data_IF_189397090831
#
_entry.id   IF_189397090831
#
_cell.length_a   1.000
_cell.length_b   1.000
_cell.length_c   1.000
_cell.angle_alpha   90.00
_cell.angle_beta   90.00
_cell.angle_gamma   90.00
#
_symmetry.space_group_name_H-M   'P 1'
#
loop_
_entity.id
_entity.type
_entity.pdbx_description
1 polymer ?
#
# COMPACT_ATOMS: atom_id res chain seq x y z
N UNK A 1 25.22 8.98 13.66
CA UNK A 1 25.55 9.98 12.72
C UNK A 1 23.88 10.50 12.22
N UNK A 2 23.56 12.16 11.96
CA UNK A 2 22.69 12.69 11.66
C UNK A 2 22.79 12.31 10.30
N UNK A 3 21.11 12.08 9.62
CA UNK A 3 21.45 12.23 8.47
C UNK A 3 20.73 12.87 7.96
N UNK A 4 22.03 14.09 7.16
CA UNK A 4 21.46 15.21 6.44
C UNK A 4 20.50 14.97 4.95
N UNK A 5 19.39 15.61 5.33
CA UNK A 5 18.56 15.26 3.97
C UNK A 5 18.30 16.49 3.17
N UNK A 6 19.31 17.64 3.18
CA UNK A 6 19.63 19.07 3.08
C UNK A 6 19.65 19.16 1.61
N UNK A 7 19.95 18.09 0.95
CA UNK A 7 20.45 18.34 -0.07
C UNK A 7 20.40 16.83 -1.39
N UNK A 8 19.12 16.18 -0.89
CA UNK A 8 18.73 14.98 -1.70
C UNK A 8 17.92 15.39 -2.41
N UNK A 9 17.60 14.88 -3.70
CA UNK A 9 16.48 15.24 -4.41
C UNK A 9 15.31 14.57 -3.74
N UNK A 10 14.60 15.13 -3.36
CA UNK A 10 13.13 14.46 -2.93
C UNK A 10 12.00 13.91 -4.21
N UNK A 11 11.47 12.69 -3.93
CA UNK A 11 10.68 12.48 -4.78
C UNK A 11 9.05 13.13 -4.40
N UNK A 12 8.81 13.38 -5.35
CA UNK A 12 7.25 14.12 -4.79
C UNK A 12 6.25 13.26 -5.52
N UNK A 13 5.41 12.62 -4.11
CA UNK A 13 3.92 11.69 -4.76
C UNK A 13 3.27 11.45 -3.62
N UNK A 14 2.00 11.30 -3.75
CA UNK A 14 1.19 11.16 -2.68
C UNK A 14 0.88 12.29 -1.52
N UNK A 15 -0.74 11.70 -0.70
CA UNK A 15 -1.04 12.35 0.07
C UNK A 15 -0.43 12.39 1.73
N UNK A 16 0.64 11.27 1.55
CA UNK A 16 1.13 11.26 3.06
C UNK A 16 2.16 12.17 3.23
N UNK A 17 2.38 12.47 4.70
CA UNK A 17 3.05 13.56 5.16
C UNK A 17 4.28 13.20 5.11
N UNK A 18 5.36 11.70 4.87
CA UNK A 18 6.40 11.53 4.80
C UNK A 18 7.01 12.17 3.65
N UNK A 19 8.11 12.40 4.03
CA UNK A 19 9.07 12.80 2.86
C UNK A 19 10.17 11.60 2.25
N UNK A 20 10.20 11.36 1.17
CA UNK A 20 10.62 10.45 0.32
C UNK A 20 11.96 11.31 -0.37
N UNK A 21 13.23 10.77 -0.22
CA UNK A 21 14.57 11.43 -0.93
C UNK A 21 15.14 10.01 -1.58
N UNK A 22 15.50 10.10 -2.61
CA UNK A 22 16.71 9.36 -3.63
C UNK A 22 18.28 9.20 -3.10
N UNK A 23 19.25 9.07 -2.84
CA UNK A 23 20.52 9.18 -2.18
C UNK A 23 21.20 8.15 -3.17
N UNK A 24 22.54 8.39 -3.47
CA UNK A 24 23.31 7.87 -4.14
C UNK A 24 24.15 7.69 -3.54
N UNK A 25 25.10 6.45 -3.27
CA UNK A 25 26.16 6.63 -2.20
C UNK A 25 26.96 5.25 -2.97
N UNK A 26 28.52 5.02 -3.50
CA UNK A 26 29.06 4.11 -3.64
C UNK A 26 28.63 3.58 -4.99
N UNK A 27 27.27 4.42 -6.08
CA UNK A 27 26.81 4.09 -7.25
C UNK A 27 25.68 2.79 -6.68
N UNK A 28 25.12 2.70 -5.32
CA UNK A 28 24.00 2.63 -4.61
C UNK A 28 23.00 3.61 -4.75
N UNK A 29 22.33 3.15 -4.96
CA UNK A 29 20.82 3.86 -4.97
C UNK A 29 20.06 3.60 -3.49
N UNK A 30 19.70 4.67 -3.08
CA UNK A 30 19.04 4.18 -1.56
C UNK A 30 17.83 5.00 -1.61
N UNK A 31 17.02 4.78 -0.71
CA UNK A 31 15.44 5.56 -0.83
C UNK A 31 15.65 5.69 0.77
N UNK A 32 15.46 7.49 0.91
CA UNK A 32 15.63 7.62 2.48
C UNK A 32 13.96 8.29 2.78
N UNK A 33 13.42 7.39 3.46
CA UNK A 33 11.73 7.67 4.06
C UNK A 33 12.25 8.60 5.49
N UNK A 34 11.81 9.75 5.29
CA UNK A 34 11.56 11.12 6.49
C UNK A 34 9.91 10.80 7.26
N UNK A 35 9.67 10.36 8.43
CA UNK A 35 8.57 10.50 9.29
C UNK A 35 8.57 11.08 10.13
N UNK A 36 8.90 12.03 10.32
CA UNK A 36 9.08 13.06 11.40
C UNK A 36 7.77 13.72 11.60
N UNK A 37 7.16 13.93 10.19
CA UNK A 37 5.42 14.01 10.27
C UNK A 37 4.60 13.51 11.51
N UNK A 38 5.10 12.23 11.47
CA UNK A 38 3.61 11.18 11.72
C UNK A 38 4.39 9.66 12.56
N UNK A 39 4.90 9.98 13.72
CA UNK A 39 5.60 8.57 14.13
C UNK A 39 4.60 7.27 14.26
N UNK A 40 3.67 7.42 13.91
CA UNK A 40 2.66 6.49 13.94
C UNK A 40 3.08 5.55 12.49
N UNK A 41 2.69 6.07 11.15
CA UNK A 41 3.82 5.34 10.16
C UNK A 41 5.09 5.18 10.55
N UNK A 42 6.02 5.68 10.62
CA UNK A 42 6.82 5.39 11.16
C UNK A 42 7.01 3.60 12.30
N UNK A 43 6.70 3.92 13.18
CA UNK A 43 6.28 2.47 14.13
C UNK A 43 5.68 1.56 13.26
N UNK A 44 4.75 1.47 12.84
CA UNK A 44 3.96 0.72 11.69
C UNK A 44 4.93 0.21 10.43
N UNK A 45 5.63 1.38 9.66
CA UNK A 45 6.42 0.52 8.82
C UNK A 45 7.33 -0.59 9.18
N UNK A 46 7.87 -0.15 10.58
CA UNK A 46 8.87 -1.10 11.01
C UNK A 46 8.10 -2.12 11.55
N UNK A 47 6.96 -2.75 12.22
CA UNK A 47 6.08 -3.76 12.14
C UNK A 47 5.50 -4.21 11.21
N UNK A 48 5.44 -3.48 10.06
CA UNK A 48 4.97 -4.27 8.86
C UNK A 48 5.95 -4.85 7.49
N UNK A 49 7.02 -4.29 7.72
CA UNK A 49 8.70 -4.33 7.51
C UNK A 49 9.21 -6.20 7.93
N UNK A 50 8.94 -6.08 9.41
CA UNK A 50 9.36 -7.13 10.45
C UNK A 50 8.34 -8.37 10.34
N UNK A 51 7.04 -8.17 9.91
CA UNK A 51 6.03 -9.47 9.50
C UNK A 51 6.45 -9.92 7.74
N UNK A 52 6.57 -8.98 7.18
CA UNK A 52 6.56 -9.31 5.28
C UNK A 52 7.94 -9.70 5.39
N UNK A 53 9.13 -9.52 6.31
CA UNK A 53 10.85 -10.03 5.58
C UNK A 53 10.85 -11.48 6.22
N UNK A 54 9.28 -11.84 6.76
CA UNK A 54 9.68 -13.42 7.08
C UNK A 54 9.08 -14.23 5.97
N UNK A 55 8.42 -13.74 5.05
CA UNK A 55 7.96 -14.57 4.19
C UNK A 55 8.73 -14.41 2.76
N UNK A 56 8.31 -15.26 1.79
CA UNK A 56 9.41 -14.78 0.54
C UNK A 56 8.30 -14.35 -0.64
N UNK A 57 7.99 -13.10 0.08
CA UNK A 57 8.03 -11.84 -0.77
C UNK A 57 9.10 -10.37 -1.24
N UNK A 58 9.44 -9.81 -2.15
CA UNK A 58 10.25 -8.87 -2.69
C UNK A 58 9.93 -7.40 -1.98
N UNK A 59 10.38 -7.24 -0.97
CA UNK A 59 10.23 -5.70 0.05
C UNK A 59 11.74 -5.01 0.08
N UNK A 60 11.51 -3.76 -0.24
CA UNK A 60 12.51 -3.14 0.09
C UNK A 60 13.30 -3.52 1.71
N UNK A 61 14.89 -3.72 1.50
CA UNK A 61 15.77 -4.48 2.17
C UNK A 61 15.81 -2.96 3.29
N UNK A 62 15.53 -3.12 4.26
CA UNK A 62 15.89 -1.90 5.73
C UNK A 62 17.68 -2.09 5.66
N UNK A 63 18.39 -1.00 5.58
CA UNK A 63 20.00 -0.92 5.80
C UNK A 63 20.25 0.15 6.75
N UNK A 64 19.10 0.92 7.14
CA UNK A 64 19.15 1.80 8.19
C UNK A 64 18.33 2.42 8.91
N UNK A 65 18.14 2.01 10.78
CA UNK A 65 17.03 3.03 11.40
C UNK A 65 17.58 3.98 12.35
N UNK A 66 17.20 5.44 12.25
CA UNK A 66 17.32 6.31 12.76
C UNK A 66 15.80 6.56 13.80
N UNK A 67 16.02 6.33 14.91
CA UNK A 67 14.48 6.23 15.87
C UNK A 67 14.44 7.33 16.51
N UNK A 68 15.22 8.21 16.50
CA UNK A 68 15.00 9.53 17.45
C UNK A 68 14.45 10.41 16.43
N UNK A 69 15.22 10.47 15.12
CA UNK A 69 14.73 11.20 13.66
C UNK A 69 13.42 11.15 13.54
N UNK A 70 13.05 9.35 13.00
CA UNK A 70 12.02 8.77 12.60
C UNK A 70 12.64 8.47 11.07
N UNK A 71 13.73 8.52 10.30
CA UNK A 71 14.12 8.56 9.32
C UNK A 71 14.55 6.95 9.17
N UNK A 72 14.12 6.08 8.00
CA UNK A 72 14.62 4.73 7.10
C UNK A 72 14.92 5.13 5.94
N UNK A 73 16.19 4.11 6.23
CA UNK A 73 17.16 4.23 4.80
C UNK A 73 16.68 2.95 4.36
N UNK A 74 16.19 2.66 3.04
CA UNK A 74 16.05 1.69 2.47
C UNK A 74 16.33 1.08 0.81
N UNK A 75 16.25 0.24 0.45
CA UNK A 75 16.79 0.10 -0.96
C UNK A 75 15.72 0.43 -1.69
N UNK A 76 16.24 0.99 -3.00
CA UNK A 76 15.91 1.69 -4.02
C UNK A 76 15.80 0.51 -5.08
N UNK A 77 13.96 0.08 -4.99
CA UNK A 77 13.61 -0.66 -6.59
C UNK A 77 13.95 -0.52 -7.85
N UNK A 78 14.43 1.14 -7.79
CA UNK A 78 14.59 1.71 -9.03
C UNK A 78 13.76 2.57 -9.49
N UNK A 79 13.46 2.32 -11.10
CA UNK A 79 12.11 3.20 -12.04
C UNK A 79 11.31 2.21 -12.49
N UNK A 80 11.32 0.95 -12.49
CA UNK A 80 10.78 -0.07 -13.18
C UNK A 80 9.08 -0.05 -12.68
N UNK A 81 8.45 1.16 -12.27
CA UNK A 81 6.93 0.64 -11.68
C UNK A 81 6.45 0.56 -12.62
N UNK A 82 5.15 -0.56 -12.05
CA UNK A 82 4.16 -1.18 -12.71
C UNK A 82 3.17 0.41 -13.63
N UNK A 83 2.97 1.02 -13.12
CA UNK A 83 2.44 2.55 -13.81
C UNK A 83 2.72 3.09 -15.34
N UNK A 84 4.37 2.26 -15.48
CA UNK A 84 5.37 3.02 -16.36
C UNK A 84 4.37 1.75 -17.62
N UNK A 85 3.85 0.89 -17.90
CA UNK A 85 4.18 -0.14 -18.38
C UNK A 85 2.61 -0.30 -19.36
N UNK A 86 2.57 0.37 -20.83
CA UNK A 86 1.52 0.45 -21.74
C UNK A 86 1.29 -0.59 -22.18
N UNK A 87 2.41 -1.66 -22.05
CA UNK A 87 1.79 -2.81 -23.25
C UNK A 87 0.59 -4.04 -22.75
N UNK A 88 -0.26 -4.29 -23.40
CA UNK A 88 -0.82 -5.40 -22.88
C UNK A 88 -0.79 -6.46 -22.25
N UNK A 89 0.58 -7.34 -23.04
CA UNK A 89 0.99 -8.34 -22.70
C UNK A 89 1.81 -8.16 -21.44
N UNK A 90 2.64 -7.31 -21.83
CA UNK A 90 3.21 -6.71 -20.30
C UNK A 90 2.38 -6.85 -19.05
N UNK A 91 1.50 -5.87 -19.10
CA UNK A 91 0.50 -5.79 -18.05
C UNK A 91 -0.59 -6.73 -17.49
N UNK A 92 -1.00 -7.75 -18.20
CA UNK A 92 -1.12 -9.01 -17.90
C UNK A 92 -0.34 -9.88 -17.44
N UNK A 93 1.04 -9.89 -17.52
CA UNK A 93 2.49 -10.66 -16.94
C UNK A 93 2.67 -10.28 -15.55
N UNK A 94 2.21 -8.95 -15.44
CA UNK A 94 2.33 -8.19 -14.27
C UNK A 94 1.31 -8.20 -13.07
N UNK A 95 0.08 -8.45 -13.79
CA UNK A 95 -1.06 -8.57 -13.03
C UNK A 95 -0.80 -10.03 -12.70
N UNK A 96 -0.49 -10.90 -13.14
CA UNK A 96 -0.16 -12.32 -12.77
C UNK A 96 0.60 -12.78 -11.79
N UNK A 97 1.83 -11.65 -11.64
CA UNK A 97 3.07 -11.51 -10.61
C UNK A 97 2.42 -10.71 -9.51
N UNK A 98 1.74 -9.77 -9.36
CA UNK A 98 0.85 -9.35 -8.14
C UNK A 98 -0.22 -10.03 -7.73
N UNK A 99 -0.92 -10.78 -8.39
CA UNK A 99 -1.85 -11.94 -7.82
C UNK A 99 -1.17 -12.99 -7.13
N UNK A 100 -0.05 -13.59 -7.97
CA UNK A 100 0.81 -14.89 -7.39
C UNK A 100 1.33 -14.20 -6.12
N UNK A 101 1.79 -12.91 -5.84
CA UNK A 101 2.38 -12.43 -4.72
C UNK A 101 1.40 -12.32 -3.57
N UNK A 102 0.21 -11.52 -3.42
CA UNK A 102 -1.25 -11.99 -2.61
C UNK A 102 -1.10 -13.23 -2.36
N UNK A 103 -1.01 -14.27 -3.59
CA UNK A 103 -1.64 -15.23 -3.07
C UNK A 103 0.00 -16.04 -1.69
N UNK A 104 0.91 -15.57 -1.76
CA UNK A 104 2.03 -15.79 -1.62
C UNK A 104 1.47 -15.59 0.22
N UNK A 105 1.37 -13.59 0.14
CA UNK A 105 1.54 -13.02 1.25
C UNK A 105 -0.01 -14.00 2.34
N UNK A 106 -1.21 -14.16 1.69
CA UNK A 106 -2.50 -14.49 2.51
C UNK A 106 -1.78 -16.05 3.08
N UNK A 107 -1.36 -17.35 2.46
CA UNK A 107 -0.82 -18.34 2.54
C UNK A 107 0.74 -18.35 3.27
N UNK A 108 1.38 -17.44 3.78
CA UNK A 108 2.31 -17.28 4.97
C UNK A 108 1.99 -16.44 5.96
N UNK A 109 1.11 -15.35 6.09
CA UNK A 109 1.64 -14.79 7.36
C UNK A 109 0.65 -15.77 8.44
N UNK A 110 1.53 -15.85 9.50
CA UNK A 110 0.78 -16.64 10.72
C UNK A 110 -0.07 -15.81 11.35
N UNK A 111 -0.92 -16.38 12.35
CA UNK A 111 -2.24 -15.84 12.63
C UNK A 111 -1.50 -14.56 14.29
N UNK A 112 -0.25 -14.71 14.11
CA UNK A 112 -0.03 -14.34 15.51
C UNK A 112 0.61 -12.92 15.36
N UNK A 113 1.48 -13.00 13.54
CA UNK A 113 1.78 -11.18 13.14
C UNK A 113 0.59 -10.54 12.55
N UNK A 114 -0.71 -11.63 12.20
CA UNK A 114 -1.82 -10.56 11.57
C UNK A 114 -2.37 -10.26 13.07
N UNK A 115 -2.37 -10.81 13.98
CA UNK A 115 -3.17 -9.83 15.23
C UNK A 115 -2.43 -8.84 16.14
N UNK A 116 -1.05 -8.91 15.74
CA UNK A 116 -0.33 -7.45 16.00
C UNK A 116 -0.94 -6.44 14.81
N UNK A 117 -1.49 -6.02 13.86
CA UNK A 117 -1.73 -5.18 13.55
C UNK A 117 -3.93 -4.99 13.77
N UNK A 118 -3.63 -3.66 13.51
CA UNK A 118 -4.90 -2.98 13.79
C UNK A 118 -5.96 -3.66 12.82
N UNK A 119 -7.18 -4.39 13.32
CA UNK A 119 -8.29 -4.74 13.09
C UNK A 119 -9.16 -3.52 12.01
N UNK A 120 -9.45 -3.79 10.90
CA UNK A 120 -10.17 -3.08 10.30
C UNK A 120 -11.96 -3.02 10.84
N UNK A 121 -12.27 -1.66 11.35
CA UNK A 121 -13.91 -1.62 11.77
C UNK A 121 -14.72 -0.49 10.98
N UNK A 122 -15.82 -0.59 11.55
CA UNK A 122 -16.59 0.32 11.12
C UNK A 122 -16.17 1.92 11.16
N UNK A 123 -15.68 2.24 12.06
CA UNK A 123 -14.83 3.22 12.91
C UNK A 123 -13.94 3.84 11.66
N UNK A 124 -13.26 3.14 11.49
CA UNK A 124 -12.16 2.93 9.99
C UNK A 124 -12.83 3.37 8.83
N UNK A 125 -13.80 2.77 8.36
CA UNK A 125 -14.85 2.86 6.98
C UNK A 125 -15.49 4.18 7.46
N UNK A 126 -15.77 4.67 8.29
CA UNK A 126 -16.77 5.65 8.41
C UNK A 126 -15.90 6.96 8.03
N UNK A 127 -14.41 7.06 8.84
CA UNK A 127 -13.39 8.11 8.34
C UNK A 127 -13.42 8.11 7.05
N UNK A 128 -13.05 6.99 6.55
CA UNK A 128 -12.67 6.73 5.12
C UNK A 128 -13.71 7.28 4.02
N UNK A 129 -15.16 6.66 4.28
CA UNK A 129 -16.32 7.58 3.55
C UNK A 129 -16.43 8.96 3.87
N UNK A 130 -16.56 9.53 5.14
CA UNK A 130 -16.49 11.10 5.32
C UNK A 130 -15.98 11.62 4.67
N UNK A 131 -14.30 11.58 4.05
CA UNK A 131 -13.80 12.33 3.11
C UNK A 131 -15.01 12.56 1.62
N UNK A 132 -15.66 11.67 1.35
CA UNK A 132 -17.39 12.44 0.31
C UNK A 132 -17.79 13.31 0.87
N UNK A 133 -18.11 13.35 2.39
CA UNK A 133 -19.26 14.13 2.82
C UNK A 133 -18.27 15.60 2.97
N UNK A 134 -16.77 15.61 3.41
CA UNK A 134 -16.17 16.05 4.07
C UNK A 134 -15.27 17.72 2.52
N UNK A 135 -14.94 16.67 1.54
CA UNK A 135 -14.44 17.02 0.53
C UNK A 135 -15.17 17.22 -0.56
N UNK A 136 -16.05 16.07 -1.04
CA UNK A 136 -16.56 15.83 -2.16
C UNK A 136 -17.51 16.58 -2.56
N UNK A 137 -18.77 16.19 -1.85
CA UNK A 137 -20.31 17.52 -1.79
C UNK A 137 -19.88 19.12 -1.57
N UNK A 138 -18.93 19.65 -0.61
CA UNK A 138 -19.01 20.72 -0.73
C UNK A 138 -17.95 21.33 -2.08
N UNK A 139 -17.47 20.40 -2.83
CA UNK A 139 -16.82 20.61 -3.94
C UNK A 139 -17.59 20.46 -4.81
N UNK A 140 -18.47 20.18 -4.80
CA UNK A 140 -19.68 19.93 -5.75
C UNK A 140 -20.94 20.66 -5.40
N UNK A 141 -20.76 21.30 -4.36
CA UNK A 141 -21.82 22.42 -4.07
C UNK A 141 -23.13 21.61 -3.79
N UNK A 142 -23.25 20.52 -2.94
CA UNK A 142 -24.32 19.65 -2.62
C UNK A 142 -24.37 20.18 -1.28
N UNK A 143 -26.29 21.17 -1.23
CA UNK A 143 -26.77 21.66 -0.61
C UNK A 143 -27.49 20.84 0.27
N UNK A 144 -28.30 19.66 -0.16
CA UNK A 144 -29.28 18.98 0.24
C UNK A 144 -28.73 17.34 0.52
N UNK A 145 -27.86 16.99 1.06
CA UNK A 145 -27.65 16.11 1.18
C UNK A 145 -27.99 15.74 2.78
N UNK A 146 -28.36 14.46 3.38
CA UNK A 146 -28.59 13.73 4.68
C UNK A 146 -27.54 13.02 5.39
N UNK A 147 -26.35 13.61 5.43
CA UNK A 147 -25.56 12.93 6.09
C UNK A 147 -25.61 12.09 7.18
N UNK A 148 -26.32 11.95 7.94
CA UNK A 148 -26.69 11.17 8.83
C UNK A 148 -27.53 9.64 8.20
N UNK A 149 -28.35 9.92 7.45
CA UNK A 149 -28.97 9.07 6.57
C UNK A 149 -27.63 7.86 6.11
N UNK A 150 -26.79 8.87 5.53
CA UNK A 150 -25.81 8.27 4.82
C UNK A 150 -24.51 7.18 5.57
N UNK A 151 -24.24 8.07 6.73
CA UNK A 151 -23.46 7.22 7.74
C UNK A 151 -24.16 5.53 8.24
N UNK A 152 -25.78 6.20 8.37
CA UNK A 152 -26.73 5.15 9.03
C UNK A 152 -26.63 4.06 8.11
N UNK A 153 -26.84 4.02 6.64
CA UNK A 153 -26.73 3.34 5.20
C UNK A 153 -26.07 2.37 5.41
N UNK A 154 -24.32 3.12 5.60
CA UNK A 154 -22.97 2.22 5.78
C UNK A 154 -22.45 1.19 6.78
N UNK A 155 -23.30 1.89 7.47
CA UNK A 155 -23.01 0.96 8.78
C UNK A 155 -23.94 -0.05 8.85
N UNK A 156 -25.53 0.01 8.27
CA UNK A 156 -26.05 -1.40 7.81
C UNK A 156 -25.59 -2.49 6.59
N UNK A 157 -24.48 -1.30 6.04
CA UNK A 157 -23.95 -2.63 4.94
C UNK A 157 -23.07 -3.46 5.59
N UNK A 158 -22.01 -2.56 6.72
CA UNK A 158 -21.03 -3.15 7.10
C UNK A 158 -21.54 -4.59 8.20
N UNK A 159 -22.49 -3.54 8.69
CA UNK A 159 -23.28 -5.08 9.67
C UNK A 159 -23.62 -5.93 9.00
N UNK A 160 -24.12 -5.90 7.47
CA UNK A 160 -24.97 -7.29 7.26
C UNK A 160 -23.85 -8.00 6.39
N UNK A 161 -22.81 -7.44 5.88
CA UNK A 161 -21.74 -8.27 4.91
C UNK A 161 -21.24 -9.38 6.07
N UNK A 162 -21.09 -9.43 7.35
CA UNK A 162 -20.22 -10.21 8.48
C UNK A 162 -18.88 -10.31 8.19
N UNK A 163 -18.13 -9.53 7.46
CA UNK A 163 -16.48 -9.39 6.60
C UNK A 163 -15.90 -10.29 7.99
N UNK A 164 -15.47 -11.01 7.53
CA UNK A 164 -14.11 -11.80 8.28
C UNK A 164 -12.86 -11.15 8.18
N UNK A 165 -12.29 -10.30 9.19
CA UNK A 165 -11.08 -9.56 9.47
C UNK A 165 -10.34 -10.55 9.61
N UNK A 166 -9.46 -11.49 8.73
CA UNK A 166 -8.61 -12.52 9.34
C UNK A 166 -7.35 -12.47 7.95
N UNK A 167 -7.31 -11.58 7.19
CA UNK A 167 -6.56 -11.29 6.10
C UNK A 167 -5.84 -10.50 6.33
N UNK A 168 -4.31 -10.20 5.77
CA UNK A 168 -3.52 -9.36 5.50
C UNK A 168 -4.02 -8.25 4.30
N UNK A 169 -4.00 -7.34 5.23
CA UNK A 169 -4.37 -6.34 3.84
C UNK A 169 -3.18 -5.34 3.94
N UNK A 170 -2.40 -4.58 2.65
CA UNK A 170 -1.84 -3.59 2.32
C UNK A 170 -2.49 -2.82 2.88
N UNK A 171 -3.57 -2.33 2.06
CA UNK A 171 -4.54 -1.34 1.98
C UNK A 171 -4.31 -0.36 0.73
N UNK A 172 -2.96 -0.44 0.23
CA UNK A 172 -2.59 0.23 -0.81
C UNK A 172 -1.88 -0.35 -2.17
N UNK A 173 -2.50 -1.57 -2.15
CA UNK A 173 -1.70 -2.78 -3.31
C UNK A 173 -2.56 -2.26 -5.00
N UNK A 174 -1.48 -1.12 -5.09
CA UNK A 174 -2.14 -0.91 -6.29
C UNK A 174 -0.64 -0.70 -7.46
N UNK A 175 -0.45 -0.39 -8.25
CA UNK A 175 0.42 -0.56 -9.39
C UNK A 175 1.39 0.34 -9.14
N UNK A 176 0.92 1.82 -8.80
CA UNK A 176 1.62 2.72 -8.17
C UNK A 176 3.24 2.49 -6.99
N UNK A 177 2.84 1.13 -6.31
CA UNK A 177 2.90 0.75 -5.13
C UNK A 177 3.61 -0.45 -5.64
N UNK A 178 3.80 -1.04 -7.16
CA UNK A 178 4.28 -2.12 -7.61
C UNK A 178 5.73 -2.52 -8.62
N UNK A 179 6.58 -2.88 -8.56
CA UNK A 179 7.77 -2.48 -8.90
C UNK A 179 8.44 -3.96 -9.85
N UNK A 180 8.74 -3.69 -11.24
CA UNK A 180 9.49 -5.13 -11.78
C UNK A 180 10.35 -5.20 -11.13
N UNK A 181 11.48 -6.15 -10.54
CA UNK A 181 12.40 -6.49 -10.32
C UNK A 181 13.20 -7.36 -11.44
N UNK A 182 13.76 -7.46 -12.23
CA UNK A 182 13.91 -7.88 -13.80
C UNK A 182 15.17 -8.72 -13.20
N UNK A 183 16.14 -8.91 -11.85
CA UNK A 183 16.76 -9.95 -11.63
C UNK A 183 16.59 -10.52 -10.49
N UNK A 184 15.45 -11.03 -10.59
CA UNK A 184 14.73 -11.54 -9.56
C UNK A 184 13.43 -13.09 -10.22
N UNK A 185 13.34 -14.39 -9.39
CA UNK A 185 12.27 -15.03 -10.42
C UNK A 185 11.00 -15.27 -9.91
N UNK A 186 10.43 -15.18 -10.60
CA UNK A 186 8.63 -16.02 -10.53
C UNK A 186 8.17 -14.68 -9.53
N UNK A 187 7.10 -14.83 -8.91
CA UNK A 187 6.71 -14.21 -7.51
C UNK A 187 7.54 -12.67 -7.04
N UNK A 188 8.63 -13.09 -6.85
CA UNK A 188 10.00 -11.64 -6.36
C UNK A 188 9.83 -11.00 -7.23
N UNK A 189 9.81 -11.13 -8.67
CA UNK A 189 9.58 -10.10 -9.67
C UNK A 189 8.85 -8.88 -9.62
N UNK A 190 7.37 -9.07 -8.14
CA UNK A 190 6.97 -8.11 -7.53
C UNK A 190 7.12 -7.78 -6.89
N UNK A 191 8.23 -6.41 -6.88
CA UNK A 191 8.41 -5.83 -5.54
C UNK A 191 7.55 -5.34 -4.57
N UNK A 192 7.46 -4.68 -3.62
CA UNK A 192 6.56 -3.98 -2.71
C UNK A 192 6.38 -3.07 -2.25
N UNK A 193 6.14 -1.82 -2.08
CA UNK A 193 6.57 -0.85 -1.42
C UNK A 193 5.24 0.08 -0.73
N UNK A 194 5.45 0.85 0.41
CA UNK A 194 4.25 1.77 0.88
C UNK A 194 2.96 0.58 1.92
N UNK A 195 3.45 -0.14 2.55
CA UNK A 195 2.74 -1.03 2.90
C UNK A 195 2.84 -0.38 4.53
N UNK A 196 3.28 0.90 5.28
CA UNK A 196 3.01 1.12 6.65
C UNK A 196 1.52 1.05 6.42
N UNK A 197 0.98 1.25 6.03
CA UNK A 197 -0.71 1.27 6.11
C UNK A 197 -1.50 0.17 6.00
N UNK A 198 -0.63 -0.99 5.83
CA UNK A 198 -1.55 -2.57 6.35
C UNK A 198 -2.33 -2.64 7.95
N UNK A 199 -3.47 -3.34 7.51
CA UNK A 199 -4.08 -3.83 8.48
C UNK A 199 -4.38 -5.19 8.74
N UNK A 200 -5.40 -5.98 9.39
CA UNK A 200 -6.05 -6.98 9.46
C UNK A 200 -7.23 -6.82 9.38
N UNK A 201 -8.00 -7.14 8.13
CA UNK A 201 -9.03 -6.81 7.11
C UNK A 201 -9.40 -8.30 6.22
N UNK A 202 -10.00 -7.98 5.38
CA UNK A 202 -10.96 -9.28 4.92
C UNK A 202 -10.24 -9.25 3.63
N UNK A 203 -10.73 -10.56 2.89
CA UNK A 203 -9.57 -11.39 1.77
C UNK A 203 -9.98 -10.51 0.64
N UNK A 204 -9.15 -9.96 -0.33
CA UNK A 204 -10.10 -10.05 -1.59
C UNK A 204 -9.75 -8.58 -1.64
N UNK A 205 -9.68 -7.34 -0.69
CA UNK A 205 -9.47 -6.07 -0.39
C UNK A 205 -8.41 -6.01 -1.53
N UNK A 206 -7.18 -6.37 -1.38
CA UNK A 206 -5.99 -6.14 -2.23
C UNK A 206 -6.28 -6.20 -3.76
N UNK A 207 -6.60 -7.31 -3.76
CA UNK A 207 -6.95 -7.90 -5.44
C UNK A 207 -8.13 -6.64 -5.81
N UNK A 208 -9.27 -6.48 -4.98
CA UNK A 208 -9.96 -5.35 -5.79
C UNK A 208 -9.20 -4.16 -6.01
N UNK A 209 -8.17 -3.85 -5.44
CA UNK A 209 -7.65 -2.72 -5.19
C UNK A 209 -6.75 -2.57 -6.25
N UNK A 210 -6.30 -3.97 -6.95
CA UNK A 210 -5.63 -3.79 -7.93
C UNK A 210 -6.20 -3.53 -9.38
N UNK A 211 -7.12 -5.00 -9.10
CA UNK A 211 -8.03 -4.81 -10.36
C UNK A 211 -9.32 -3.74 -10.89
N UNK A 212 -9.43 -2.81 -9.92
CA UNK A 212 -10.43 -1.56 -9.97
C UNK A 212 -10.37 -0.64 -9.68
N UNK A 213 -8.42 -0.39 -10.04
CA UNK A 213 -7.85 1.01 -10.18
C UNK A 213 -8.24 2.35 -11.01
N UNK A 214 -8.91 3.39 -10.18
CA UNK A 214 -9.68 4.47 -11.12
C UNK A 214 -8.20 4.96 -11.88
N UNK A 215 -7.17 4.64 -11.70
CA UNK A 215 -5.95 5.01 -12.36
C UNK A 215 -6.00 4.54 -14.08
N UNK A 216 -6.24 3.09 -13.80
CA UNK A 216 -5.81 2.13 -15.10
C UNK A 216 -7.48 1.57 -15.72
N UNK A 217 -7.32 1.92 -16.96
CA UNK A 217 -8.45 1.38 -17.73
C UNK A 217 -8.04 -0.26 -18.06
N UNK A 218 -8.26 -0.94 -17.18
CA UNK A 218 -9.00 -2.64 -17.76
C UNK A 218 -9.85 -3.02 -18.43
N UNK A 219 -9.30 -3.72 -19.63
CA UNK A 219 -10.49 -4.31 -20.36
C UNK A 219 -10.89 -5.15 -19.73
N UNK A 220 -12.26 -5.37 -19.63
CA UNK A 220 -12.85 -6.17 -18.14
C UNK A 220 -12.61 -7.57 -18.47
N UNK A 221 -12.21 -7.95 -19.80
CA UNK A 221 -11.66 -9.61 -20.30
C UNK A 221 -10.61 -9.93 -18.97
N UNK A 222 -9.59 -9.06 -18.60
CA UNK A 222 -8.64 -9.54 -17.53
C UNK A 222 -9.69 -10.09 -16.42
N UNK A 223 -10.37 -9.16 -15.59
CA UNK A 223 -11.00 -9.51 -14.77
C UNK A 223 -11.40 -10.66 -14.70
N UNK A 224 -11.87 -11.34 -16.06
CA UNK A 224 -12.20 -12.70 -15.76
C UNK A 224 -11.67 -13.40 -15.81
N UNK A 225 -10.38 -13.67 -16.04
CA UNK A 225 -9.10 -14.11 -16.12
C UNK A 225 -8.38 -14.34 -14.81
N UNK A 226 -8.72 -13.28 -14.07
CA UNK A 226 -7.47 -13.90 -12.80
C UNK A 226 -8.82 -13.87 -11.48
N UNK A 227 -10.17 -14.14 -11.76
CA UNK A 227 -10.89 -14.62 -10.52
C UNK A 227 -11.37 -16.28 -10.70
#
# INVERSE_FOLDING_TARGET
MNVSLKNLPEIKGGLSKKKVFRKVEKKINKIVIDFSADSKEFDNYLKVNKILSRINIAIPKVYEVHVKEKIIVIEDFGKNNFNKISNEKELFKLLKLAVDTLIIIENSINKDDLYNLEKYTFSQLRREIGEFVDYYLPYKKVNNFNVNDFYKIWEEIYNKQNFECNSFVHKDFEFINLFFLKNYDSHLQCGIIDFQSAFMGFIGWDLLSLLENPRINFTRDYNEILI
#
